data_IF_050208755229
#
_entry.id   IF_050208755229
#
_cell.length_a   1.000
_cell.length_b   1.000
_cell.length_c   1.000
_cell.angle_alpha   90.00
_cell.angle_beta   90.00
_cell.angle_gamma   90.00
#
_symmetry.space_group_name_H-M   'P 1'
#
loop_
_entity.id
_entity.type
_entity.pdbx_description
1 polymer ?
#
# COMPACT_ATOMS: atom_id res chain seq x y z
N UNK A 1 28.70 -9.39 -21.29
CA UNK A 1 28.10 -10.58 -20.70
C UNK A 1 27.54 -10.83 -21.84
N UNK A 2 27.10 -10.74 -23.25
CA UNK A 2 26.85 -11.47 -24.55
C UNK A 2 27.35 -12.45 -24.79
N UNK A 3 28.96 -12.57 -24.27
CA UNK A 3 29.71 -14.17 -25.18
C UNK A 3 30.56 -14.54 -23.66
N UNK A 4 29.99 -14.53 -22.52
CA UNK A 4 30.34 -15.51 -21.73
C UNK A 4 30.02 -16.04 -21.50
N UNK A 5 30.58 -18.06 -21.18
CA UNK A 5 29.78 -18.94 -21.06
C UNK A 5 29.26 -19.32 -19.61
N UNK A 6 28.11 -19.12 -19.16
CA UNK A 6 27.21 -19.23 -18.08
C UNK A 6 27.72 -20.65 -17.64
N UNK A 7 27.81 -21.81 -18.16
CA UNK A 7 27.88 -22.90 -17.87
C UNK A 7 29.80 -23.36 -17.82
N UNK A 8 30.17 -22.02 -18.00
CA UNK A 8 31.93 -22.46 -17.60
C UNK A 8 32.30 -22.35 -16.00
N UNK A 9 33.53 -23.15 -15.71
CA UNK A 9 33.51 -22.58 -13.71
C UNK A 9 34.07 -21.19 -13.72
N UNK A 10 34.51 -20.71 -14.88
CA UNK A 10 35.19 -19.22 -14.38
C UNK A 10 33.47 -18.40 -13.59
N UNK A 11 34.09 -18.09 -12.94
CA UNK A 11 32.95 -16.93 -12.19
C UNK A 11 32.87 -15.93 -13.21
N UNK A 12 31.75 -15.17 -13.07
CA UNK A 12 31.03 -14.03 -13.74
C UNK A 12 31.09 -12.88 -13.10
N UNK A 13 31.48 -11.88 -13.10
CA UNK A 13 31.31 -11.13 -12.34
C UNK A 13 30.38 -10.08 -13.31
N UNK A 14 29.02 -9.58 -12.33
CA UNK A 14 28.13 -9.12 -12.64
C UNK A 14 27.93 -7.50 -11.39
N UNK A 15 27.53 -6.28 -11.93
CA UNK A 15 27.43 -5.50 -11.26
C UNK A 15 26.57 -5.70 -9.78
N UNK A 16 26.40 -5.43 -9.12
CA UNK A 16 25.33 -5.22 -8.22
C UNK A 16 23.87 -4.76 -8.29
N UNK A 17 23.13 -5.69 -8.52
CA UNK A 17 21.16 -4.74 -8.41
C UNK A 17 20.89 -3.82 -7.60
N UNK A 18 20.47 -2.81 -8.35
CA UNK A 18 19.75 -1.62 -7.27
C UNK A 18 18.26 -1.23 -7.64
N UNK A 19 17.23 -1.63 -6.53
CA UNK A 19 16.07 -1.64 -7.10
C UNK A 19 15.23 -0.26 -6.09
N UNK A 20 15.01 0.60 -7.37
CA UNK A 20 13.83 1.56 -6.74
C UNK A 20 12.15 1.59 -7.31
N UNK A 21 11.77 2.06 -6.08
CA UNK A 21 10.43 2.30 -6.35
C UNK A 21 9.78 3.41 -6.58
N UNK A 22 9.50 4.17 -7.25
CA UNK A 22 8.65 5.25 -7.48
C UNK A 22 7.36 5.06 -6.92
N UNK A 23 7.12 5.92 -6.12
CA UNK A 23 5.77 5.98 -4.94
C UNK A 23 5.21 7.08 -5.80
N UNK A 24 3.80 6.81 -6.66
CA UNK A 24 3.26 8.00 -6.77
C UNK A 24 1.28 7.80 -6.35
N UNK A 25 1.22 7.31 -5.41
CA UNK A 25 0.19 6.52 -4.91
C UNK A 25 -0.68 7.85 -4.23
N UNK A 26 -1.56 7.53 -3.95
CA UNK A 26 -2.84 8.53 -2.83
C UNK A 26 -2.59 9.10 -1.11
N UNK A 27 -2.49 7.31 -1.11
CA UNK A 27 -2.15 7.37 0.14
C UNK A 27 -1.01 8.48 0.96
N UNK A 28 -0.78 8.74 1.94
CA UNK A 28 0.44 9.50 2.85
C UNK A 28 1.64 8.64 3.05
N UNK A 29 2.55 9.21 2.08
CA UNK A 29 3.91 8.24 2.28
C UNK A 29 5.53 8.80 2.35
N UNK A 30 6.42 8.87 3.17
CA UNK A 30 7.52 9.31 3.38
C UNK A 30 8.21 9.70 2.14
N UNK A 31 8.76 11.36 2.09
CA UNK A 31 9.94 11.67 0.88
C UNK A 31 10.57 10.05 1.07
N UNK A 32 11.23 9.36 1.61
CA UNK A 32 11.91 8.25 1.04
C UNK A 32 11.34 6.92 2.16
N UNK A 33 11.25 5.61 1.51
CA UNK A 33 11.55 4.68 2.37
C UNK A 33 12.58 3.49 1.82
N UNK A 34 13.27 2.52 3.05
CA UNK A 34 13.61 1.73 2.49
C UNK A 34 13.15 0.40 3.33
N UNK A 35 12.79 -0.53 2.01
CA UNK A 35 12.12 -1.74 1.93
C UNK A 35 12.86 -2.81 2.07
N UNK A 36 12.39 -3.93 2.81
CA UNK A 36 13.55 -5.05 3.06
C UNK A 36 12.64 -6.10 3.39
N UNK A 37 12.88 -7.02 2.60
CA UNK A 37 12.10 -8.55 1.89
C UNK A 37 12.29 -9.27 3.26
N UNK A 38 13.49 -8.82 3.92
CA UNK A 38 13.18 -10.26 5.93
C UNK A 38 12.34 -9.21 6.90
N UNK A 39 11.77 -7.96 6.52
CA UNK A 39 10.37 -7.70 7.28
C UNK A 39 9.15 -8.12 7.16
N UNK A 40 9.09 -9.21 5.73
CA UNK A 40 7.90 -9.66 5.75
C UNK A 40 8.25 -10.87 5.68
N UNK A 41 9.42 -11.71 6.53
CA UNK A 41 9.00 -12.94 7.05
C UNK A 41 8.48 -13.46 8.38
N UNK A 42 8.07 -14.23 8.12
CA UNK A 42 6.96 -14.53 9.78
C UNK A 42 7.55 -14.71 11.22
N UNK A 43 9.49 -15.78 10.18
CA UNK A 43 9.95 -16.01 11.48
C UNK A 43 11.10 -15.06 11.33
N UNK A 44 11.68 -14.34 12.29
CA UNK A 44 12.99 -13.42 12.45
C UNK A 44 14.17 -14.73 13.09
N UNK A 45 15.19 -14.70 11.75
CA UNK A 45 16.47 -15.24 12.10
C UNK A 45 17.48 -14.35 12.36
N UNK A 46 18.76 -14.31 12.92
CA UNK A 46 19.62 -14.02 13.41
C UNK A 46 20.82 -13.82 11.71
N UNK A 47 20.45 -15.16 10.97
CA UNK A 47 21.30 -15.17 9.94
C UNK A 47 20.10 -15.06 8.55
N UNK A 48 19.74 -14.04 7.82
CA UNK A 48 19.35 -14.26 6.61
C UNK A 48 19.86 -14.58 5.13
N UNK A 49 19.09 -15.91 5.00
CA UNK A 49 19.96 -16.54 3.29
C UNK A 49 19.51 -15.70 2.41
N UNK A 50 18.83 -14.54 2.59
CA UNK A 50 18.17 -13.69 0.98
C UNK A 50 17.99 -12.63 1.75
N UNK A 51 18.51 -11.69 1.18
CA UNK A 51 17.83 -10.03 1.32
C UNK A 51 17.66 -9.55 0.08
N UNK A 52 16.40 -8.59 -0.21
CA UNK A 52 16.39 -7.93 -0.93
C UNK A 52 16.08 -6.62 -0.47
N UNK A 53 16.67 -5.40 -0.81
CA UNK A 53 16.76 -4.07 -0.14
C UNK A 53 15.97 -3.30 -1.28
N UNK A 54 15.32 -2.91 -1.30
CA UNK A 54 14.54 -1.62 -2.44
C UNK A 54 14.41 -0.44 -1.60
N UNK A 55 14.59 0.99 -2.67
CA UNK A 55 14.47 2.29 -1.93
C UNK A 55 13.32 2.24 -2.94
N UNK A 56 12.21 2.93 -2.00
CA UNK A 56 11.10 3.94 -2.57
C UNK A 56 11.51 5.12 -2.45
N UNK A 57 11.30 5.90 -3.55
CA UNK A 57 10.94 7.12 -3.26
C UNK A 57 9.60 8.17 -3.92
N UNK A 58 9.11 9.03 -2.97
CA UNK A 58 7.84 9.62 -3.46
C UNK A 58 8.05 10.46 -4.44
N UNK A 59 7.16 10.18 -5.33
CA UNK A 59 7.29 11.06 -6.73
C UNK A 59 6.13 12.39 -6.91
N UNK A 60 5.16 12.06 -5.74
CA UNK A 60 3.93 12.84 -5.74
C UNK A 60 4.90 14.69 -5.61
N UNK A 61 3.75 15.48 -6.61
CA UNK A 61 4.21 16.62 -6.76
C UNK A 61 5.28 17.37 -5.51
N UNK A 62 4.74 17.29 -4.46
CA UNK A 62 5.13 18.03 -3.13
C UNK A 62 6.58 17.49 -2.64
N UNK A 63 6.71 16.15 -2.87
CA UNK A 63 7.86 15.30 -2.55
C UNK A 63 8.76 15.09 -2.97
N UNK A 64 10.16 15.15 -2.63
CA UNK A 64 10.91 15.15 -3.39
C UNK A 64 11.81 15.95 -4.18
N UNK A 65 11.62 17.37 -4.15
CA UNK A 65 11.96 18.30 -4.85
C UNK A 65 12.98 18.56 -5.37
N UNK A 66 14.15 18.03 -4.64
CA UNK A 66 15.58 18.03 -5.63
C UNK A 66 15.30 17.10 -6.63
N UNK A 67 15.30 15.95 -6.40
CA UNK A 67 15.19 14.56 -7.54
C UNK A 67 14.15 15.12 -8.41
N UNK A 68 12.82 15.46 -8.47
CA UNK A 68 11.95 16.25 -9.21
C UNK A 68 12.74 17.44 -10.10
N UNK A 69 13.46 18.12 -9.65
CA UNK A 69 14.16 19.38 -10.44
C UNK A 69 15.26 18.80 -11.21
N UNK A 70 15.48 17.69 -10.50
CA UNK A 70 17.10 17.16 -11.67
C UNK A 70 16.71 16.14 -12.66
N UNK A 71 15.16 16.11 -12.36
CA UNK A 71 14.85 15.41 -13.37
C UNK A 71 13.64 15.22 -13.85
N UNK A 72 13.37 16.40 -15.36
CA UNK A 72 12.17 16.63 -15.60
C UNK A 72 10.90 15.98 -16.06
N UNK A 73 11.82 14.94 -16.81
CA UNK A 73 10.84 13.68 -17.28
C UNK A 73 9.97 12.96 -15.88
N UNK A 74 10.60 12.63 -14.99
CA UNK A 74 9.87 12.62 -13.90
C UNK A 74 9.25 13.61 -13.27
N UNK A 75 9.31 14.88 -13.19
CA UNK A 75 8.30 15.67 -12.27
C UNK A 75 6.67 16.04 -13.17
N UNK A 76 7.44 15.28 -14.58
CA UNK A 76 6.32 16.30 -15.87
C UNK A 76 5.59 15.15 -15.82
N UNK A 77 6.00 13.49 -15.11
CA UNK A 77 5.40 12.28 -15.04
C UNK A 77 4.15 12.39 -13.57
N UNK A 78 4.94 13.11 -12.61
CA UNK A 78 4.55 13.15 -11.25
C UNK A 78 3.02 14.57 -11.67
N UNK A 79 3.03 15.51 -12.31
CA UNK A 79 2.20 16.58 -12.77
C UNK A 79 0.98 15.96 -13.25
N UNK A 80 1.65 15.48 -14.79
CA UNK A 80 0.52 14.44 -15.49
C UNK A 80 -0.27 13.36 -14.31
N UNK A 81 0.11 12.72 -13.70
CA UNK A 81 -0.66 11.91 -13.31
C UNK A 81 -1.40 12.35 -12.09
N UNK A 82 -1.24 13.23 -11.46
CA UNK A 82 -1.79 14.21 -9.86
C UNK A 82 -3.15 14.91 -11.05
N UNK A 83 -2.77 15.70 -12.08
CA UNK A 83 -3.84 16.11 -13.16
C UNK A 83 -4.87 15.07 -13.49
N UNK A 84 -4.61 14.10 -13.62
CA UNK A 84 -5.61 12.82 -14.29
C UNK A 84 -6.41 12.61 -12.65
N UNK A 85 -5.64 12.33 -11.79
CA UNK A 85 -5.91 12.08 -10.68
C UNK A 85 -6.97 12.92 -9.97
N UNK A 86 -6.76 14.65 -9.81
CA UNK A 86 -7.60 15.59 -9.73
C UNK A 86 -9.29 15.74 -10.86
N UNK A 87 -8.94 15.30 -12.48
CA UNK A 87 -9.88 15.19 -12.83
C UNK A 87 -11.09 14.38 -12.79
N UNK A 88 -10.34 13.03 -12.65
CA UNK A 88 -11.08 11.59 -12.08
C UNK A 88 -12.16 11.60 -10.71
N UNK A 89 -11.76 12.73 -9.94
CA UNK A 89 -12.84 12.71 -9.03
C UNK A 89 -13.80 13.95 -9.20
N UNK A 90 -13.63 14.29 -10.41
CA UNK A 90 -14.83 15.40 -10.94
C UNK A 90 -15.87 14.74 -12.63
N UNK A 91 -15.37 14.04 -12.94
CA UNK A 91 -15.56 13.50 -14.36
C UNK A 91 -15.83 11.90 -14.49
N UNK A 92 -15.83 11.23 -15.60
CA UNK A 92 -15.57 10.01 -15.95
C UNK A 92 -13.65 9.57 -16.15
N UNK A 93 -13.14 8.47 -15.94
CA UNK A 93 -11.60 8.41 -16.09
C UNK A 93 -11.02 8.96 -17.62
N UNK A 94 -11.97 8.21 -18.21
CA UNK A 94 -11.97 8.19 -19.78
C UNK A 94 -11.37 9.76 -20.01
N UNK A 95 -12.78 10.37 -19.66
CA UNK A 95 -12.64 12.26 -20.10
C UNK A 95 -11.77 12.70 -19.41
N UNK A 96 -11.39 12.38 -17.93
CA UNK A 96 -10.20 12.96 -16.90
C UNK A 96 -9.02 12.98 -17.48
N UNK A 97 -8.80 11.19 -18.11
CA UNK A 97 -7.42 11.58 -18.97
C UNK A 97 -7.03 12.24 -20.16
N UNK A 98 -8.15 12.13 -20.61
CA UNK A 98 -7.92 12.90 -21.74
C UNK A 98 -7.75 14.39 -21.63
N UNK A 99 -8.93 14.96 -20.82
CA UNK A 99 -8.28 16.41 -20.44
C UNK A 99 -6.95 16.73 -20.19
N UNK A 100 -6.71 15.78 -18.98
CA UNK A 100 -5.33 15.98 -18.32
C UNK A 100 -3.93 15.81 -19.91
N UNK A 101 -4.64 15.09 -20.97
CA UNK A 101 -3.49 15.03 -21.80
C UNK A 101 -3.48 15.76 -22.59
N UNK A 102 -4.69 16.60 -23.22
CA UNK A 102 -4.74 18.13 -24.00
C UNK A 102 -3.75 19.08 -22.99
N UNK A 103 -4.19 19.11 -21.45
CA UNK A 103 -3.84 20.62 -21.02
C UNK A 103 -2.47 20.10 -20.49
N UNK A 104 -2.05 18.97 -20.20
CA UNK A 104 -0.07 18.87 -20.24
C UNK A 104 0.47 18.96 -21.56
N UNK A 105 -0.23 18.24 -22.43
CA UNK A 105 0.60 18.93 -24.17
C UNK A 105 0.20 20.66 -24.13
N UNK A 106 -0.67 21.59 -24.16
CA UNK A 106 -0.49 23.06 -23.93
C UNK A 106 0.46 23.52 -23.36
N UNK A 107 0.72 22.75 -22.03
CA UNK A 107 1.50 23.31 -21.06
C UNK A 107 3.14 22.83 -21.24
N UNK A 108 3.37 22.21 -22.14
CA UNK A 108 4.54 21.42 -22.88
C UNK A 108 5.20 20.32 -21.45
N UNK A 109 4.36 19.85 -21.12
CA UNK A 109 4.54 18.32 -20.07
C UNK A 109 4.23 17.00 -20.92
N UNK A 110 4.94 16.80 -20.65
CA UNK A 110 5.25 15.40 -21.48
C UNK A 110 5.07 15.48 -22.95
N UNK A 111 4.90 16.39 -23.34
CA UNK A 111 4.52 17.19 -24.66
C UNK A 111 4.66 16.43 -25.67
N UNK A 112 6.07 16.08 -26.14
CA UNK A 112 6.37 15.15 -27.06
C UNK A 112 6.22 13.93 -27.14
N UNK A 113 5.79 12.84 -25.78
CA UNK A 113 5.76 11.72 -25.74
C UNK A 113 4.23 11.75 -25.69
N UNK A 114 3.23 12.35 -25.31
CA UNK A 114 2.12 12.52 -25.39
C UNK A 114 1.50 12.36 -26.47
N UNK A 115 1.96 13.62 -27.30
CA UNK A 115 1.65 13.41 -28.59
C UNK A 115 1.92 12.68 -29.50
N UNK A 116 3.05 11.60 -29.60
CA UNK A 116 3.48 10.64 -30.51
C UNK A 116 3.06 9.27 -29.82
N UNK A 117 2.23 9.11 -28.64
CA UNK A 117 1.78 7.55 -27.87
C UNK A 117 0.42 8.00 -27.39
N UNK A 118 -0.18 9.19 -27.40
CA UNK A 118 -1.82 10.17 -26.86
C UNK A 118 -2.56 7.99 -26.59
N UNK A 119 -2.52 7.19 -27.63
CA UNK A 119 -3.21 6.38 -27.50
C UNK A 119 -3.14 5.05 -26.35
N UNK A 120 -1.94 4.78 -26.71
CA UNK A 120 -1.31 4.21 -25.47
C UNK A 120 -1.01 4.87 -24.30
N UNK A 121 -1.04 6.20 -23.86
CA UNK A 121 -0.90 7.09 -22.75
C UNK A 121 -2.12 6.61 -21.87
N UNK A 122 -2.99 6.87 -22.64
CA UNK A 122 -4.63 7.20 -22.16
C UNK A 122 -5.31 5.72 -21.52
N UNK A 123 -4.37 4.92 -22.64
CA UNK A 123 -5.04 2.88 -22.07
C UNK A 123 -3.89 2.63 -21.21
N UNK A 124 -2.78 3.44 -20.63
CA UNK A 124 -2.16 2.88 -19.72
C UNK A 124 -2.73 3.83 -18.52
N UNK A 125 -2.86 5.03 -18.63
CA UNK A 125 -3.04 5.46 -17.62
C UNK A 125 -4.66 5.15 -16.62
N UNK A 126 -5.78 4.85 -17.86
CA UNK A 126 -6.62 4.22 -17.27
C UNK A 126 -6.61 2.87 -16.45
N UNK A 127 -5.77 1.65 -17.36
CA UNK A 127 -5.26 0.57 -16.28
C UNK A 127 -4.86 1.10 -15.28
N UNK A 128 -3.62 2.14 -15.00
CA UNK A 128 -2.84 1.85 -13.54
C UNK A 128 -4.15 2.65 -12.71
N UNK A 129 -5.21 3.55 -12.90
CA UNK A 129 -6.04 4.09 -12.16
C UNK A 129 -7.42 3.09 -11.66
N UNK A 130 -7.73 2.11 -12.73
CA UNK A 130 -8.40 1.40 -12.67
C UNK A 130 -7.93 0.02 -11.33
N UNK A 131 -6.99 -0.20 -11.67
CA UNK A 131 -6.40 -1.04 -10.52
C UNK A 131 -6.08 -0.92 -8.98
N UNK A 132 -5.11 1.18 -9.17
CA UNK A 132 -5.43 2.15 -7.78
C UNK A 132 -7.10 1.79 -6.81
N UNK A 133 -7.75 1.94 -8.06
CA UNK A 133 -9.34 1.91 -7.47
C UNK A 133 -9.78 0.79 -7.04
N UNK A 134 -9.46 -0.51 -7.33
CA UNK A 134 -9.75 -1.82 -7.39
C UNK A 134 -9.23 -2.58 -5.73
N UNK A 135 -7.52 -1.53 -6.05
CA UNK A 135 -7.04 -2.30 -4.53
C UNK A 135 -7.56 -1.19 -3.51
N UNK A 136 -8.08 -0.66 -3.50
CA UNK A 136 -8.31 0.17 -2.57
C UNK A 136 -9.81 0.22 -1.82
N UNK A 137 -10.64 -0.43 -3.10
CA UNK A 137 -11.69 -1.19 -2.82
C UNK A 137 -11.89 -2.09 -1.88
N UNK A 138 -10.80 -2.81 -2.47
CA UNK A 138 -11.06 -4.36 -1.77
C UNK A 138 -10.20 -4.49 -0.53
N UNK A 139 -9.23 -3.09 0.05
CA UNK A 139 -8.70 -2.67 1.08
C UNK A 139 -9.96 -2.10 2.31
N UNK A 140 -10.38 -1.24 1.74
CA UNK A 140 -12.03 -0.81 2.54
C UNK A 140 -13.33 -2.11 2.78
N UNK A 141 -13.19 -2.76 1.84
CA UNK A 141 -13.86 -4.29 1.86
C UNK A 141 -13.34 -5.06 3.47
N UNK A 142 -11.98 -5.50 2.95
CA UNK A 142 -11.44 -6.53 3.74
C UNK A 142 -10.88 -6.02 5.16
N UNK A 143 -11.39 -4.05 5.60
CA UNK A 143 -11.31 -3.64 6.95
C UNK A 143 -12.64 -3.54 7.34
N UNK A 144 -13.76 -3.40 6.56
CA UNK A 144 -15.10 -3.70 7.08
C UNK A 144 -15.69 -5.07 7.86
N UNK A 145 -14.97 -6.13 6.62
CA UNK A 145 -15.28 -7.46 6.89
C UNK A 145 -14.70 -7.49 8.34
N UNK A 146 -13.29 -7.27 8.38
CA UNK A 146 -12.53 -7.71 9.75
C UNK A 146 -12.78 -6.83 11.06
N UNK A 147 -13.73 -5.73 10.52
CA UNK A 147 -13.93 -5.05 12.15
C UNK A 147 -15.56 -5.82 12.26
N UNK A 148 -16.39 -5.97 11.13
CA UNK A 148 -17.32 -7.17 11.44
C UNK A 148 -17.37 -8.43 12.00
N UNK A 149 -16.05 -8.68 12.15
CA UNK A 149 -15.55 -10.05 12.09
C UNK A 149 -15.24 -10.09 13.64
N UNK A 150 -13.99 -9.23 14.14
CA UNK A 150 -13.89 -8.64 15.75
C UNK A 150 -14.75 -8.55 16.33
N UNK A 151 -15.68 -7.35 16.33
CA UNK A 151 -17.08 -7.26 16.35
C UNK A 151 -17.96 -8.51 17.15
N UNK A 152 -17.83 -9.38 16.24
CA UNK A 152 -18.90 -10.85 16.45
C UNK A 152 -18.08 -11.91 17.27
N UNK A 153 -17.08 -11.78 17.22
CA UNK A 153 -15.82 -12.72 18.42
C UNK A 153 -16.15 -11.92 19.08
N UNK A 154 -15.66 -10.61 19.37
CA UNK A 154 -15.58 -10.56 20.73
C UNK A 154 -17.02 -10.88 21.94
N UNK A 155 -18.04 -10.15 21.21
CA UNK A 155 -19.62 -10.36 21.46
C UNK A 155 -19.80 -11.88 21.80
N UNK A 156 -19.36 -12.62 21.07
CA UNK A 156 -19.08 -14.23 21.12
C UNK A 156 -18.30 -14.43 22.98
N UNK A 157 -17.32 -14.12 22.43
CA UNK A 157 -16.19 -14.18 24.10
C UNK A 157 -16.94 -13.51 25.19
N UNK A 158 -17.83 -12.44 24.93
CA UNK A 158 -18.50 -11.96 26.08
C UNK A 158 -19.40 -12.65 26.90
N UNK A 159 -20.50 -13.54 25.52
CA UNK A 159 -21.25 -13.99 25.88
C UNK A 159 -20.94 -15.40 26.52
N UNK A 160 -20.14 -15.90 26.39
CA UNK A 160 -19.91 -17.40 26.82
C UNK A 160 -18.93 -17.20 28.10
N UNK A 161 -18.39 -15.67 28.57
CA UNK A 161 -18.02 -15.53 29.78
C UNK A 161 -19.16 -15.03 30.58
N UNK A 162 -19.85 -14.62 30.45
CA UNK A 162 -20.95 -14.38 31.18
C UNK A 162 -21.95 -15.83 31.49
N UNK A 163 -22.10 -16.67 30.19
CA UNK A 163 -22.42 -17.66 30.40
C UNK A 163 -21.70 -18.94 31.60
N UNK A 164 -20.59 -18.88 31.75
CA UNK A 164 -19.93 -19.56 32.07
C UNK A 164 -19.78 -19.46 33.91
N UNK A 165 -20.06 -17.82 34.28
CA UNK A 165 -19.73 -17.12 35.49
C UNK A 165 -21.39 -17.24 35.73
N UNK A 166 -22.59 -17.13 35.04
CA UNK A 166 -23.82 -17.75 35.75
C UNK A 166 -24.21 -19.32 36.23
N UNK A 167 -23.40 -19.86 35.53
CA UNK A 167 -23.26 -21.17 36.00
C UNK A 167 -22.90 -21.54 37.62
N UNK A 168 -21.47 -20.59 37.66
CA UNK A 168 -21.05 -20.67 38.75
C UNK A 168 -21.39 -19.82 39.58
N UNK A 169 -22.68 -19.18 39.65
CA UNK A 169 -23.47 -18.47 40.52
C UNK A 169 -22.61 -16.77 40.91
N UNK A 170 -21.63 -16.77 39.97
CA UNK A 170 -21.18 -15.84 40.22
C UNK A 170 -21.43 -14.26 39.48
N UNK A 171 -22.85 -13.87 39.62
CA UNK A 171 -23.05 -12.88 39.44
C UNK A 171 -22.88 -11.50 39.97
N UNK A 172 -21.95 -11.17 41.00
CA UNK A 172 -21.20 -9.98 41.35
C UNK A 172 -20.34 -9.87 40.32
N UNK A 173 -19.24 -10.29 39.59
CA UNK A 173 -18.45 -10.26 38.63
C UNK A 173 -18.78 -10.38 37.30
N UNK A 174 -20.10 -10.27 36.84
CA UNK A 174 -20.88 -10.16 35.87
C UNK A 174 -21.14 -8.61 35.71
N UNK A 175 -21.85 -8.16 36.93
CA UNK A 175 -21.67 -6.68 37.00
C UNK A 175 -20.57 -5.59 37.27
N UNK A 176 -19.52 -6.51 37.93
CA UNK A 176 -18.29 -5.43 37.98
C UNK A 176 -17.77 -5.61 36.97
N UNK A 177 -17.65 -6.70 35.96
CA UNK A 177 -17.20 -6.96 34.64
C UNK A 177 -17.67 -5.76 33.55
N UNK A 178 -19.03 -5.54 33.41
CA UNK A 178 -19.67 -4.48 32.75
C UNK A 178 -19.46 -3.46 32.95
N UNK A 179 -18.30 -2.97 34.48
CA UNK A 179 -18.14 -1.21 34.58
C UNK A 179 -16.72 -1.13 34.31
N UNK A 180 -15.64 -2.70 35.21
CA UNK A 180 -14.79 -2.35 35.14
C UNK A 180 -14.08 -3.31 33.43
N UNK A 181 -13.24 -3.08 33.11
CA UNK A 181 -12.87 -3.29 31.39
C UNK A 181 -11.43 -4.00 32.29
N UNK A 182 -10.44 -3.86 33.32
CA UNK A 182 -9.57 -4.73 33.47
C UNK A 182 -9.48 -5.65 34.00
N UNK A 183 -10.93 -5.59 34.78
CA UNK A 183 -11.40 -6.54 35.38
C UNK A 183 -12.51 -7.98 34.67
N UNK A 184 -12.69 -7.22 33.73
CA UNK A 184 -13.54 -8.08 32.02
C UNK A 184 -12.10 -9.05 31.81
N UNK A 185 -11.20 -8.40 31.64
CA UNK A 185 -9.84 -8.92 30.59
C UNK A 185 -9.27 -10.18 31.81
N UNK A 186 -9.42 -9.79 33.34
CA UNK A 186 -8.93 -10.70 33.96
C UNK A 186 -9.42 -11.77 33.95
N UNK A 187 -10.82 -11.66 33.82
CA UNK A 187 -12.09 -12.79 33.90
C UNK A 187 -12.03 -13.68 32.51
N UNK A 188 -11.42 -12.99 31.31
CA UNK A 188 -11.19 -13.70 29.97
C UNK A 188 -10.34 -14.47 29.98
N UNK A 189 -9.00 -14.25 30.74
CA UNK A 189 -7.69 -14.79 30.86
C UNK A 189 -7.87 -15.86 31.88
N UNK A 190 -8.20 -16.14 33.00
CA UNK A 190 -9.30 -16.57 34.00
C UNK A 190 -9.70 -17.83 33.56
N UNK A 191 -10.67 -17.73 32.23
CA UNK A 191 -12.05 -18.44 31.52
C UNK A 191 -10.73 -19.29 30.57
N UNK A 192 -10.22 -18.48 29.87
CA UNK A 192 -9.15 -19.19 28.53
C UNK A 192 -9.89 -18.36 27.47
N UNK A 193 -10.44 -17.39 27.56
CA UNK A 193 -11.47 -17.11 26.32
C UNK A 193 -10.91 -15.45 25.25
#
# INVERSE_FOLDING_TARGET
>A
TKNENLYGRKVINIPPPRFLIFYNGRDPFPDRMILKLSDMYSVKEDEISLELTALMLNINPDYNPELLNACKTLKDYSLYTARVREYADRMSLEDAVEQAITECVKEGILSEFLLKNRAEAKRMSIYEYDEERHMRQTRAEGYEEGEAAGIKEATQRLNQLNRLLAEQNRTEDIIKAAIDENYQKKLLEEFDL
#
